data_IF_810823979953
#
_entry.id   IF_810823979953
#
_cell.length_a   1.000
_cell.length_b   1.000
_cell.length_c   1.000
_cell.angle_alpha   90.00
_cell.angle_beta   90.00
_cell.angle_gamma   90.00
#
_symmetry.space_group_name_H-M   'P 1'
#
loop_
_entity.id
_entity.type
_entity.pdbx_description
1 polymer ?
#
# COMPACT_ATOMS: atom_id res chain seq x y z
N UNK A 1 4.39 -10.94 -12.68
CA UNK A 1 3.83 -11.43 -13.89
C UNK A 1 2.84 -11.06 -14.43
N UNK A 2 2.68 -10.57 -15.98
CA UNK A 2 1.66 -10.05 -16.46
C UNK A 2 1.25 -11.19 -17.69
N UNK A 3 0.14 -11.02 -17.87
CA UNK A 3 -0.80 -11.75 -18.90
C UNK A 3 -1.25 -10.82 -20.10
N UNK A 4 -0.63 -10.57 -21.24
CA UNK A 4 -0.56 -9.79 -22.40
C UNK A 4 -1.85 -10.48 -23.00
N UNK A 5 -2.97 -10.19 -23.01
CA UNK A 5 -4.12 -10.45 -23.60
C UNK A 5 -4.12 -10.73 -25.53
N UNK A 6 -3.24 -9.63 -25.61
CA UNK A 6 -3.44 -9.83 -27.23
C UNK A 6 -2.30 -11.18 -28.17
N UNK A 7 -1.51 -11.34 -27.31
CA UNK A 7 -0.51 -12.01 -27.81
C UNK A 7 -0.93 -13.80 -26.89
N UNK A 8 -1.57 -13.73 -26.01
CA UNK A 8 -1.89 -14.96 -25.09
C UNK A 8 -0.37 -15.39 -24.31
N UNK A 9 0.02 -14.65 -24.03
CA UNK A 9 1.79 -14.49 -23.51
C UNK A 9 1.57 -14.45 -22.02
N UNK A 10 2.56 -14.85 -21.07
CA UNK A 10 3.07 -14.32 -20.31
C UNK A 10 4.06 -13.72 -19.92
N UNK A 11 4.57 -12.86 -19.58
CA UNK A 11 5.16 -11.71 -19.32
C UNK A 11 6.18 -11.48 -17.91
N UNK A 12 7.13 -11.59 -17.65
CA UNK A 12 7.65 -11.46 -16.21
C UNK A 12 8.17 -10.24 -16.35
N UNK A 13 7.60 -10.01 -14.99
CA UNK A 13 8.02 -8.16 -14.60
C UNK A 13 8.50 -8.26 -13.77
N UNK A 14 10.41 -7.62 -13.32
CA UNK A 14 11.15 -8.06 -12.25
C UNK A 14 10.29 -7.17 -11.17
N UNK A 15 10.17 -7.30 -10.01
CA UNK A 15 10.15 -6.67 -8.93
C UNK A 15 10.95 -6.05 -8.17
N UNK A 16 10.66 -4.47 -7.97
CA UNK A 16 11.28 -3.68 -7.03
C UNK A 16 11.86 -4.87 -5.63
N UNK A 17 12.73 -4.41 -5.02
CA UNK A 17 13.45 -5.18 -3.59
C UNK A 17 12.54 -6.49 -3.36
N UNK A 18 12.42 -7.84 -4.52
CA UNK A 18 11.49 -8.99 -4.28
C UNK A 18 11.79 -9.60 -3.22
N UNK A 19 13.14 -10.22 -3.71
CA UNK A 19 13.51 -11.01 -2.37
C UNK A 19 13.52 -9.55 -0.31
N UNK A 20 13.10 -8.77 -0.51
CA UNK A 20 13.11 -8.29 1.04
C UNK A 20 11.89 -7.39 1.23
N UNK A 21 10.69 -7.86 0.23
CA UNK A 21 9.61 -7.14 0.63
C UNK A 21 8.83 -8.36 1.61
N UNK A 22 8.08 -7.55 3.05
CA UNK A 22 7.30 -8.54 3.50
C UNK A 22 6.32 -8.78 3.43
N UNK A 23 5.88 -7.34 2.41
CA UNK A 23 4.47 -7.07 2.24
C UNK A 23 4.37 -6.93 0.93
N UNK A 24 3.68 -7.62 -0.65
CA UNK A 24 3.50 -6.87 -1.72
C UNK A 24 2.15 -6.49 -1.77
N UNK A 25 1.42 -5.29 -2.78
CA UNK A 25 0.19 -5.47 -3.27
C UNK A 25 0.22 -4.65 -4.77
N UNK A 26 -0.20 -5.45 -6.06
CA UNK A 26 -0.04 -5.27 -7.23
C UNK A 26 -1.62 -4.64 -7.37
N UNK A 27 -2.03 -3.33 -7.33
CA UNK A 27 -3.16 -2.33 -7.54
C UNK A 27 -3.13 -1.50 -8.64
N UNK A 28 -4.04 -1.57 -9.07
CA UNK A 28 -4.58 -0.20 -10.19
C UNK A 28 -4.95 1.04 -9.38
N UNK A 29 -3.92 2.00 -9.91
CA UNK A 29 -4.20 3.57 -9.25
C UNK A 29 -3.75 4.54 -10.47
N UNK A 30 -4.41 5.67 -10.37
CA UNK A 30 -4.80 6.42 -11.63
C UNK A 30 -4.90 6.12 -13.26
N UNK A 31 -5.26 4.68 -12.78
CA UNK A 31 -5.75 3.90 -13.83
C UNK A 31 -4.10 2.83 -14.36
N UNK A 32 -3.23 3.04 -13.60
CA UNK A 32 -1.40 2.58 -14.12
C UNK A 32 -1.99 1.58 -13.30
N UNK A 33 -1.07 0.26 -13.34
CA UNK A 33 -0.34 -0.49 -12.51
C UNK A 33 0.51 0.00 -11.52
N UNK A 34 0.37 -0.33 -10.33
CA UNK A 34 1.61 0.21 -9.24
C UNK A 34 1.57 -1.10 -8.29
N UNK A 35 2.89 -1.12 -7.57
CA UNK A 35 2.91 -2.33 -6.98
C UNK A 35 3.21 -1.35 -5.73
N UNK A 36 2.94 -1.63 -4.33
CA UNK A 36 2.69 -1.15 -3.16
C UNK A 36 3.67 -2.42 -2.31
N UNK A 37 5.10 -1.74 -1.64
CA UNK A 37 5.05 -2.88 -0.52
C UNK A 37 6.23 -2.54 0.60
N UNK A 38 6.42 -3.11 1.52
CA UNK A 38 7.14 -2.77 3.36
C UNK A 38 7.72 -3.78 3.02
N UNK A 39 9.08 -3.35 3.73
CA UNK A 39 10.30 -4.04 4.11
C UNK A 39 10.35 -3.61 5.49
N UNK A 40 11.31 -4.41 6.62
CA UNK A 40 11.78 -4.42 7.75
C UNK A 40 12.38 -3.20 7.90
N UNK A 41 13.23 -2.69 7.26
CA UNK A 41 13.74 -1.66 7.45
C UNK A 41 13.37 0.25 7.00
N UNK A 42 13.21 -0.12 5.91
CA UNK A 42 12.54 0.98 4.79
C UNK A 42 11.75 1.42 4.68
N UNK A 43 10.36 1.03 5.30
CA UNK A 43 9.00 0.88 5.52
C UNK A 43 8.59 0.37 4.08
N UNK A 44 7.24 1.16 3.88
CA UNK A 44 6.62 1.02 2.67
C UNK A 44 6.59 1.86 1.17
N UNK A 45 6.85 1.79 0.25
CA UNK A 45 6.68 2.01 -0.86
C UNK A 45 5.79 1.73 -1.81
N UNK A 46 5.64 3.17 -2.86
CA UNK A 46 4.66 2.64 -4.37
C UNK A 46 5.54 3.06 -5.25
N UNK A 47 5.58 1.81 -6.59
CA UNK A 47 5.99 2.06 -7.30
C UNK A 47 5.30 1.89 -8.31
N UNK A 48 5.11 2.82 -9.47
CA UNK A 48 4.22 3.05 -10.72
C UNK A 48 5.07 1.72 -11.80
N UNK A 49 4.51 1.45 -12.98
CA UNK A 49 5.02 0.47 -14.06
C UNK A 49 5.12 1.54 -15.01
N UNK A 50 5.97 2.10 -15.92
CA UNK A 50 6.50 3.16 -16.22
C UNK A 50 6.33 2.41 -18.01
N UNK A 51 6.96 3.28 -18.82
CA UNK A 51 7.36 2.95 -20.29
C UNK A 51 8.66 1.97 -19.87
N UNK A 52 8.97 0.68 -21.00
CA UNK A 52 9.68 -0.35 -21.16
C UNK A 52 9.29 -0.87 -19.91
N UNK A 53 8.88 -1.35 -19.42
CA UNK A 53 8.43 -2.25 -18.02
C UNK A 53 9.21 -2.13 -17.00
N UNK A 54 9.81 -0.98 -16.85
CA UNK A 54 10.75 -0.25 -15.82
C UNK A 54 10.02 0.44 -14.64
N UNK A 55 10.24 0.12 -13.50
CA UNK A 55 9.49 0.23 -12.46
C UNK A 55 9.97 1.83 -11.58
N UNK A 56 9.48 2.48 -11.67
CA UNK A 56 9.63 4.25 -11.04
C UNK A 56 9.28 4.39 -9.49
N UNK A 57 9.84 4.67 -9.08
CA UNK A 57 9.74 4.79 -7.11
C UNK A 57 8.59 6.11 -7.25
N UNK A 58 7.59 5.90 -7.04
CA UNK A 58 6.90 7.46 -6.75
C UNK A 58 6.99 8.04 -5.58
N UNK A 59 6.36 7.30 -4.16
CA UNK A 59 6.97 7.46 -2.85
C UNK A 59 7.29 6.83 -2.06
N UNK A 60 7.55 7.22 -0.68
CA UNK A 60 7.63 6.18 0.57
C UNK A 60 6.98 6.99 1.33
N UNK A 61 6.66 5.95 2.09
CA UNK A 61 6.08 6.13 3.59
C UNK A 61 6.66 7.03 4.50
N UNK A 62 5.97 7.69 4.99
CA UNK A 62 6.55 8.84 6.66
C UNK A 62 6.90 7.72 7.38
N UNK A 63 8.11 8.02 8.09
CA UNK A 63 8.39 6.93 9.18
C UNK A 63 7.56 6.71 10.44
N UNK A 64 6.90 8.16 11.04
CA UNK A 64 6.03 8.08 11.78
C UNK A 64 4.24 7.28 11.47
N UNK A 65 3.98 7.09 10.06
CA UNK A 65 3.19 6.91 10.20
C UNK A 65 3.00 5.66 9.37
N UNK A 66 4.42 4.77 9.32
CA UNK A 66 4.59 3.79 8.93
C UNK A 66 4.62 3.05 10.62
N UNK A 67 4.95 3.53 11.71
CA UNK A 67 5.12 2.76 13.15
C UNK A 67 4.04 3.14 13.73
N UNK A 68 3.36 4.01 13.12
CA UNK A 68 1.78 4.52 13.52
C UNK A 68 0.86 2.93 12.89
N UNK A 69 1.04 2.65 11.69
CA UNK A 69 0.47 1.68 11.19
C UNK A 69 1.00 0.29 11.76
N UNK A 70 2.43 0.21 11.80
CA UNK A 70 2.39 -1.09 12.45
C UNK A 70 2.78 -1.16 13.84
N UNK A 71 2.80 -0.29 14.77
CA UNK A 71 2.97 -0.48 16.11
C UNK A 71 4.45 -0.70 16.38
N UNK A 72 4.55 -1.08 17.74
CA UNK A 72 6.03 -0.96 18.37
C UNK A 72 6.83 -2.33 18.25
N UNK A 73 6.16 -2.92 17.49
CA UNK A 73 7.00 -4.52 16.87
C UNK A 73 6.48 -4.63 15.49
N UNK A 74 5.82 -4.24 14.89
CA UNK A 74 5.19 -4.14 13.65
C UNK A 74 5.98 -5.14 12.52
N UNK A 75 6.15 -6.40 12.10
CA UNK A 75 5.93 -6.08 10.76
C UNK A 75 4.87 -5.96 9.39
N UNK A 76 5.36 -5.10 7.89
CA UNK A 76 4.37 -5.49 7.15
C UNK A 76 3.34 -6.55 7.01
N UNK A 77 3.61 -8.01 7.23
CA UNK A 77 3.06 -8.93 6.92
C UNK A 77 1.26 -9.08 6.50
N UNK A 78 0.97 -8.52 7.67
CA UNK A 78 -0.43 -8.49 7.55
C UNK A 78 -0.86 -7.23 7.27
N UNK A 79 -0.48 -6.34 6.15
CA UNK A 79 -0.45 -5.37 5.27
C UNK A 79 -1.48 -5.49 4.66
N UNK A 80 -2.48 -4.63 4.17
CA UNK A 80 -3.14 -4.98 2.66
C UNK A 80 -3.09 -3.65 1.83
N UNK A 81 -2.73 -3.06 0.73
CA UNK A 81 -3.13 -2.54 0.19
C UNK A 81 -4.46 -2.25 -1.07
N UNK A 82 -5.41 -1.16 -0.69
CA UNK A 82 -5.95 -0.48 -2.38
C UNK A 82 -5.87 0.32 -2.60
N UNK A 83 -5.84 0.51 -3.77
CA UNK A 83 -5.53 1.60 -5.35
C UNK A 83 -7.12 1.99 -5.63
N UNK A 84 -7.28 3.14 -6.27
CA UNK A 84 -8.38 3.72 -6.87
C UNK A 84 -7.64 4.86 -7.44
N UNK A 85 -8.93 5.40 -8.16
CA UNK A 85 -8.23 6.74 -9.20
C UNK A 85 -8.25 7.73 -8.07
N UNK A 86 -7.15 8.49 -7.46
CA UNK A 86 -7.27 9.73 -6.91
C UNK A 86 -6.71 9.31 -4.66
N UNK A 87 -6.66 8.12 -4.80
CA UNK A 87 -6.39 7.75 -3.57
C UNK A 87 -5.58 5.89 -3.13
N UNK A 88 -4.62 5.94 -3.10
CA UNK A 88 -4.47 4.32 -1.94
C UNK A 88 -4.25 4.34 -0.45
N UNK A 89 -4.39 3.41 -0.30
CA UNK A 89 -4.84 3.07 1.22
C UNK A 89 -4.13 1.71 1.70
N UNK A 90 -2.97 1.70 2.90
CA UNK A 90 -2.66 0.70 3.42
C UNK A 90 -3.45 1.08 4.87
N UNK A 91 -3.49 -1.11 5.44
CA UNK A 91 -4.36 -0.60 6.18
C UNK A 91 -3.86 -2.70 6.79
N UNK A 92 -4.15 -2.91 8.32
CA UNK A 92 -3.85 -3.84 8.46
C UNK A 92 -4.97 -4.52 9.06
N UNK A 93 -5.17 -6.48 8.86
CA UNK A 93 -6.33 -6.74 9.49
C UNK A 93 -6.87 -6.60 10.92
N UNK A 94 -5.97 -6.45 11.61
CA UNK A 94 -5.99 -6.15 12.90
C UNK A 94 -5.17 -4.59 13.13
N UNK A 95 -6.22 -3.56 13.10
CA UNK A 95 -5.80 -2.06 13.29
C UNK A 95 -6.51 -1.30 13.49
N UNK A 96 -6.42 0.13 13.82
CA UNK A 96 -7.05 1.09 14.63
C UNK A 96 -7.52 1.95 13.54
N UNK A 97 -6.68 1.94 12.50
CA UNK A 97 -6.91 3.06 11.80
C UNK A 97 -6.14 2.53 10.03
N UNK A 98 -5.70 3.22 9.13
CA UNK A 98 -4.90 3.38 8.34
C UNK A 98 -4.35 4.51 7.50
N UNK A 99 -3.37 4.41 6.74
CA UNK A 99 -2.83 5.26 5.91
C UNK A 99 -3.50 5.73 4.58
N UNK A 100 -3.54 6.88 4.25
CA UNK A 100 -3.69 7.13 2.64
C UNK A 100 -2.75 7.80 1.85
N UNK A 101 -2.75 7.75 0.54
CA UNK A 101 -1.94 8.95 0.01
C UNK A 101 -2.88 8.99 -1.20
N UNK A 102 -3.29 10.55 -0.73
CA UNK A 102 -4.53 10.43 -2.17
C UNK A 102 -3.55 12.14 -2.38
N UNK A 103 -4.63 12.60 -3.45
CA UNK A 103 -4.83 13.61 -4.21
C UNK A 103 -5.41 14.51 -3.06
N UNK A 104 -4.92 15.93 -2.46
CA UNK A 104 -6.17 16.63 -1.53
C UNK A 104 -5.99 18.27 -2.76
N UNK A 105 -5.40 18.37 -3.58
CA UNK A 105 -5.58 19.87 -4.45
C UNK A 105 -5.22 18.93 -5.68
N UNK A 106 -5.31 19.35 -6.65
CA UNK A 106 -5.01 18.85 -7.94
C UNK A 106 -3.78 18.63 -8.22
N UNK A 107 -2.89 18.07 -8.61
CA UNK A 107 -1.90 17.35 -8.50
C UNK A 107 -0.66 17.40 -7.16
N UNK A 108 -1.32 17.67 -6.31
CA UNK A 108 -0.93 17.86 -5.24
C UNK A 108 -1.29 16.46 -4.62
N UNK A 109 -0.66 16.04 -3.56
CA UNK A 109 -0.53 14.33 -3.03
C UNK A 109 -0.16 14.42 -1.16
N UNK A 110 -1.01 13.84 -0.74
CA UNK A 110 -0.54 13.69 1.07
C UNK A 110 -0.91 12.78 1.18
N UNK A 111 0.36 12.52 2.27
CA UNK A 111 -0.28 11.23 3.60
C UNK A 111 -0.86 11.56 4.41
N UNK A 112 -1.66 11.00 4.66
CA UNK A 112 -2.74 11.37 5.94
C UNK A 112 -3.04 10.03 6.45
N UNK A 113 -3.28 9.80 7.95
CA UNK A 113 -3.75 8.79 8.66
C UNK A 113 -5.33 8.99 9.25
N UNK A 114 -6.33 7.73 8.91
CA UNK A 114 -7.78 7.73 8.76
C UNK A 114 -7.83 7.15 10.38
N UNK A 115 -8.47 7.42 11.12
CA UNK A 115 -8.63 6.56 12.51
C UNK A 115 -9.52 5.19 11.99
N UNK A 116 -9.76 4.09 12.14
CA UNK A 116 -10.79 3.23 12.32
C UNK A 116 -11.83 3.53 13.08
N UNK A 117 -12.89 3.57 12.66
CA UNK A 117 -14.51 3.26 13.06
C UNK A 117 -14.25 1.79 13.97
N UNK A 118 -13.86 1.72 15.13
CA UNK A 118 -14.24 0.94 16.08
C UNK A 118 -15.31 0.92 16.34
N UNK A 119 -16.51 0.61 15.41
CA UNK A 119 -17.67 0.54 15.58
C UNK A 119 -18.44 -0.53 14.52
N UNK A 120 -18.87 -1.10 15.26
CA UNK A 120 -19.53 -2.33 13.89
C UNK A 120 -21.37 -2.46 14.17
N UNK A 121 -22.14 -1.60 13.41
CA UNK A 121 -23.39 -1.49 13.84
C UNK A 121 -23.76 -0.37 14.72
N UNK A 122 -23.15 0.69 15.04
CA UNK A 122 -23.12 1.06 16.03
C UNK A 122 -22.78 0.66 17.21
N UNK A 123 -21.92 -0.47 17.67
CA UNK A 123 -21.44 -0.90 19.04
C UNK A 123 -20.04 -0.88 18.93
N UNK A 124 -19.16 -0.20 19.52
CA UNK A 124 -18.04 -0.36 20.02
C UNK A 124 -17.43 -2.17 20.06
N UNK A 125 -16.33 -2.53 19.26
CA UNK A 125 -15.73 -3.39 19.11
C UNK A 125 -14.75 -3.79 20.54
N UNK A 126 -14.56 -4.03 21.30
CA UNK A 126 -14.20 -4.34 22.26
C UNK A 126 -12.30 -4.46 21.75
N UNK A 127 -11.64 -3.35 21.79
CA UNK A 127 -10.28 -3.95 21.70
C UNK A 127 -9.75 -4.71 22.83
N UNK A 128 -9.51 -5.97 22.31
CA UNK A 128 -8.67 -7.29 23.03
C UNK A 128 -7.44 -6.99 22.97
N UNK A 129 -6.91 -6.12 24.54
CA UNK A 129 -5.50 -6.44 25.11
C UNK A 129 -4.57 -6.94 24.43
N UNK A 130 -3.55 -6.37 23.35
CA UNK A 130 -2.40 -7.36 23.44
C UNK A 130 -1.48 -7.78 24.13
#
# INVERSE_FOLDING_TARGET
MGLDIESNSWRELSVPMAERLEFAALVRWNGRPTLVGGTCNEGACIWELGEGDTWGLVEKIPIELGMRLLGVKGSWESTKCVGSDGALCLYRDLGSGMVVWREVEKGRWEWLWVEGCCSVGGKQVQKYPN
#
